data_IF_763268839902
#
_entry.id   IF_763268839902
#
_cell.length_a   1.000
_cell.length_b   1.000
_cell.length_c   1.000
_cell.angle_alpha   90.00
_cell.angle_beta   90.00
_cell.angle_gamma   90.00
#
_symmetry.space_group_name_H-M   'P 1'
#
loop_
_entity.id
_entity.type
_entity.pdbx_description
1 polymer ?
#
# COMPACT_ATOMS: atom_id res chain seq x y z
N UNK A 1 14.35 12.58 1.51
CA UNK A 1 14.47 11.19 0.45
C UNK A 1 16.45 11.47 0.45
N UNK A 2 16.75 10.11 0.25
CA UNK A 2 18.22 10.21 0.34
C UNK A 2 19.08 10.07 -0.81
N UNK A 3 19.90 10.89 -0.94
CA UNK A 3 20.15 10.67 -2.63
C UNK A 3 21.58 9.98 -2.88
N UNK A 4 22.08 9.46 -4.28
CA UNK A 4 23.22 8.13 -4.58
C UNK A 4 24.65 9.24 -3.98
N UNK A 5 24.78 10.29 -3.47
CA UNK A 5 25.67 11.07 -2.97
C UNK A 5 25.59 10.98 -1.66
N UNK A 6 25.10 10.09 -0.94
CA UNK A 6 24.34 10.19 0.81
C UNK A 6 24.19 11.13 1.44
N UNK A 7 23.35 12.47 0.43
CA UNK A 7 22.79 13.35 1.11
C UNK A 7 21.48 13.13 1.66
N UNK A 8 20.57 13.83 2.79
CA UNK A 8 19.17 13.65 3.10
C UNK A 8 18.74 15.27 2.42
N UNK A 9 17.51 14.85 2.31
CA UNK A 9 16.76 16.63 1.46
C UNK A 9 14.66 16.07 2.29
N UNK A 10 14.62 17.27 2.48
CA UNK A 10 13.24 17.49 2.88
C UNK A 10 12.54 17.12 1.67
N UNK A 11 11.38 16.25 1.81
CA UNK A 11 10.28 16.16 0.16
C UNK A 11 9.62 17.79 0.57
N UNK A 12 9.63 18.19 -0.76
CA UNK A 12 9.08 19.53 -0.87
C UNK A 12 7.48 19.22 -1.44
N UNK A 13 7.38 18.44 -2.56
CA UNK A 13 5.79 17.99 -2.39
C UNK A 13 5.40 16.36 -3.07
N UNK A 14 4.85 16.30 -2.82
CA UNK A 14 4.12 14.94 -3.35
C UNK A 14 3.26 14.94 -4.75
N UNK A 15 3.15 14.10 -5.92
CA UNK A 15 1.97 14.11 -6.80
C UNK A 15 1.86 13.12 -6.40
N UNK A 16 0.42 12.84 -6.31
CA UNK A 16 -0.21 11.28 -6.63
C UNK A 16 -1.16 11.36 -7.57
N UNK A 17 -1.24 10.39 -8.47
CA UNK A 17 -1.95 9.82 -9.51
C UNK A 17 -2.97 8.36 -8.93
N UNK A 18 -3.92 8.25 -9.15
CA UNK A 18 -4.77 7.91 -8.90
C UNK A 18 -5.80 7.06 -9.92
N UNK A 19 -6.23 5.66 -10.48
CA UNK A 19 -6.60 5.46 -11.81
C UNK A 19 -7.60 3.95 -10.97
N UNK A 20 -8.90 3.96 -10.94
CA UNK A 20 -9.44 2.68 -10.82
C UNK A 20 -9.54 1.42 -12.13
N UNK A 21 -8.33 0.72 -11.68
CA UNK A 21 -8.55 -0.14 -12.90
C UNK A 21 -9.67 -1.34 -13.24
N UNK A 22 -9.91 -1.94 -11.95
CA UNK A 22 -11.50 -2.28 -11.66
C UNK A 22 -12.50 -1.91 -10.95
N UNK A 23 -13.60 -1.75 -11.32
CA UNK A 23 -15.05 -0.88 -10.49
C UNK A 23 -15.71 -1.88 -10.09
N UNK A 24 -15.28 -3.23 -9.71
CA UNK A 24 -16.20 -4.64 -8.99
C UNK A 24 -17.47 -4.83 -10.09
N UNK A 25 -18.28 -5.43 -9.59
CA UNK A 25 -19.42 -5.60 -10.25
C UNK A 25 -20.62 -4.64 -10.44
N UNK A 26 -21.01 -4.02 -8.97
CA UNK A 26 -22.01 -3.44 -8.48
C UNK A 26 -21.55 -1.79 -8.67
N UNK A 27 -20.64 -1.88 -9.63
CA UNK A 27 -20.27 -0.44 -10.49
C UNK A 27 -19.99 1.29 -9.77
N UNK A 28 -20.27 1.37 -8.26
CA UNK A 28 -20.20 3.04 -7.83
C UNK A 28 -18.95 2.81 -7.13
N UNK A 29 -17.59 3.38 -7.35
CA UNK A 29 -17.22 3.65 -6.62
C UNK A 29 -16.61 5.99 -6.23
N UNK A 30 -16.96 6.17 -4.64
CA UNK A 30 -16.82 7.20 -4.27
C UNK A 30 -15.83 6.99 -3.42
N UNK A 31 -14.99 7.97 -4.48
CA UNK A 31 -13.00 8.30 -3.92
C UNK A 31 -13.31 9.46 -2.96
N UNK A 32 -12.72 9.31 -1.74
CA UNK A 32 -12.50 10.71 -0.79
C UNK A 32 -10.97 10.42 -0.51
N UNK A 33 -10.07 11.47 -1.07
CA UNK A 33 -8.89 11.88 -1.08
C UNK A 33 -8.38 13.14 0.00
N UNK A 34 -7.85 12.01 1.07
CA UNK A 34 -7.64 12.84 2.71
C UNK A 34 -6.49 14.07 2.78
N UNK A 35 -6.53 15.29 3.07
CA UNK A 35 -5.73 16.04 3.17
C UNK A 35 -4.29 15.29 3.61
N UNK A 36 -3.81 14.88 4.39
CA UNK A 36 -2.67 14.03 5.16
C UNK A 36 -2.62 12.91 3.81
N UNK A 37 -1.59 13.50 2.84
CA UNK A 37 -0.94 12.10 2.05
C UNK A 37 -0.96 11.00 2.79
N UNK A 38 -0.36 11.27 3.60
CA UNK A 38 0.06 9.51 4.85
C UNK A 38 -1.22 9.48 5.05
N UNK A 39 -2.29 9.71 5.63
CA UNK A 39 -3.48 8.99 5.65
C UNK A 39 -4.28 8.32 4.22
N UNK A 40 -4.06 8.79 3.23
CA UNK A 40 -4.11 8.25 2.00
C UNK A 40 -5.70 8.73 1.41
N UNK A 41 -6.61 7.72 0.90
CA UNK A 41 -7.73 7.79 0.76
C UNK A 41 -8.34 6.65 0.87
N UNK A 42 -10.12 6.58 0.81
CA UNK A 42 -11.10 6.10 0.58
C UNK A 42 -11.69 5.56 0.07
N UNK A 43 -12.07 4.50 -0.20
CA UNK A 43 -12.95 4.03 -1.52
C UNK A 43 -13.86 2.97 -1.05
N UNK A 44 -15.27 4.03 -1.20
CA UNK A 44 -16.96 3.06 -1.33
C UNK A 44 -17.16 2.84 -2.20
N UNK A 45 -17.57 1.37 -2.59
CA UNK A 45 -18.61 0.91 -3.01
C UNK A 45 -19.59 0.02 -2.60
N UNK A 46 -20.81 -0.18 -3.29
CA UNK A 46 -21.64 -0.93 -3.28
C UNK A 46 -21.39 -2.31 -2.26
N UNK A 47 -22.24 -3.17 -1.68
CA UNK A 47 -22.22 -4.62 -1.57
C UNK A 47 -22.21 -5.24 -2.72
N UNK A 48 -20.51 -6.16 -2.76
CA UNK A 48 -20.30 -7.30 -3.87
C UNK A 48 -21.40 -8.13 -4.12
N UNK A 49 -21.21 -8.64 -4.91
CA UNK A 49 -21.80 -10.15 -5.49
C UNK A 49 -21.62 -11.45 -4.51
N UNK A 50 -21.09 -10.98 -3.71
CA UNK A 50 -20.45 -11.90 -2.48
C UNK A 50 -19.43 -13.03 -3.07
N UNK A 51 -18.57 -13.23 -3.78
CA UNK A 51 -17.18 -13.65 -4.64
C UNK A 51 -16.17 -13.47 -4.85
N UNK A 52 -14.80 -13.86 -4.53
CA UNK A 52 -13.87 -13.27 -4.62
C UNK A 52 -13.21 -12.59 -5.89
N UNK A 53 -14.40 -13.20 -7.39
CA UNK A 53 -14.13 -12.74 -8.67
C UNK A 53 -14.78 -11.72 -8.86
N UNK A 54 -15.25 -10.65 -7.58
CA UNK A 54 -15.87 -9.39 -7.13
C UNK A 54 -15.10 -8.39 -6.58
N UNK A 55 -14.16 -8.25 -7.30
CA UNK A 55 -13.32 -6.95 -6.51
C UNK A 55 -12.91 -5.50 -7.11
N UNK A 56 -12.68 -4.72 -6.20
CA UNK A 56 -11.96 -3.20 -7.17
C UNK A 56 -10.84 -3.40 -6.99
N UNK A 57 -9.75 -2.54 -7.68
CA UNK A 57 -8.42 -2.36 -7.73
C UNK A 57 -8.01 -1.22 -8.53
N UNK A 58 -6.79 -0.34 -7.87
CA UNK A 58 -6.55 1.16 -7.97
C UNK A 58 -4.81 0.42 -8.86
N UNK A 59 -4.64 1.36 -9.31
CA UNK A 59 -3.22 2.03 -9.80
C UNK A 59 -2.79 3.02 -8.97
N UNK A 60 -1.78 3.32 -7.62
CA UNK A 60 -1.42 4.55 -7.58
C UNK A 60 -0.02 4.94 -7.81
N UNK A 61 0.13 6.07 -7.84
CA UNK A 61 1.69 6.21 -8.34
C UNK A 61 1.87 7.65 -7.93
N UNK A 62 2.57 7.49 -6.96
CA UNK A 62 3.72 8.82 -6.13
C UNK A 62 4.90 9.18 -7.17
N UNK A 63 4.83 10.85 -7.32
CA UNK A 63 6.03 10.76 -7.89
C UNK A 63 6.68 12.43 -6.81
N UNK A 64 7.59 12.05 -5.84
CA UNK A 64 8.37 12.69 -4.73
C UNK A 64 9.12 13.62 -5.17
N UNK A 65 8.75 15.19 -4.88
CA UNK A 65 10.05 15.85 -5.02
C UNK A 65 10.98 16.53 -3.86
N UNK A 66 12.12 16.92 -4.31
CA UNK A 66 12.90 17.69 -3.06
C UNK A 66 13.64 18.68 -3.50
N UNK A 67 14.26 19.74 -3.29
CA UNK A 67 14.96 20.74 -3.49
C UNK A 67 16.49 20.39 -3.32
N UNK A 68 17.46 21.08 -4.51
CA UNK A 68 18.29 21.23 -4.81
C UNK A 68 18.54 22.78 -5.26
N UNK A 69 19.64 23.55 -4.86
CA UNK A 69 20.20 24.65 -4.51
C UNK A 69 18.86 25.53 -5.46
N UNK A 70 17.77 25.52 -4.83
CA UNK A 70 16.35 26.11 -4.40
C UNK A 70 15.64 25.84 -5.70
N UNK A 71 16.09 24.77 -6.69
CA UNK A 71 15.08 23.95 -7.60
C UNK A 71 14.36 23.05 -7.33
N UNK A 72 12.98 22.91 -7.91
CA UNK A 72 12.63 21.67 -7.51
C UNK A 72 12.64 20.53 -8.30
N UNK A 73 13.18 18.55 -7.99
CA UNK A 73 13.78 17.77 -8.82
C UNK A 73 12.91 16.66 -8.32
N UNK A 74 12.99 15.56 -8.92
CA UNK A 74 12.03 14.33 -8.73
C UNK A 74 13.24 13.69 -8.25
N UNK A 75 12.73 13.02 -7.32
CA UNK A 75 13.13 11.73 -6.60
C UNK A 75 13.04 10.39 -7.83
N UNK A 76 14.15 9.89 -7.94
CA UNK A 76 14.08 8.48 -9.12
C UNK A 76 14.82 7.25 -7.82
N UNK A 77 14.32 6.11 -7.73
CA UNK A 77 14.25 4.96 -7.01
C UNK A 77 15.79 4.66 -7.46
N UNK A 78 16.75 3.64 -6.75
CA UNK A 78 17.82 3.63 -7.53
C UNK A 78 18.31 1.95 -6.71
N UNK A 79 18.94 1.50 -6.95
CA UNK A 79 19.87 0.02 -6.20
C UNK A 79 20.65 0.49 -4.85
N UNK A 80 20.99 1.87 -4.96
CA UNK A 80 22.01 2.54 -4.21
C UNK A 80 20.76 3.73 -3.20
N UNK A 81 19.77 3.79 -3.19
CA UNK A 81 18.77 4.60 -2.85
C UNK A 81 17.24 4.05 -3.38
N UNK A 82 16.85 2.87 -2.70
CA UNK A 82 15.64 2.75 -2.81
C UNK A 82 14.45 3.08 -2.09
N UNK A 83 13.27 3.33 -3.02
CA UNK A 83 12.16 3.67 -2.26
C UNK A 83 11.26 2.53 -1.30
N UNK A 84 11.12 2.77 -0.45
CA UNK A 84 10.06 1.40 0.25
C UNK A 84 8.98 2.14 0.73
N UNK A 85 7.84 1.49 0.40
CA UNK A 85 6.43 1.87 0.52
C UNK A 85 5.91 0.91 1.62
N UNK A 86 5.40 1.06 2.60
CA UNK A 86 4.55 -0.38 3.42
C UNK A 86 3.04 -0.25 3.22
N UNK A 87 3.32 -1.31 2.80
CA UNK A 87 1.02 -2.01 2.59
C UNK A 87 1.02 -2.66 3.93
N UNK A 88 0.20 -1.66 4.33
CA UNK A 88 0.04 -2.13 5.91
C UNK A 88 -1.48 -2.07 5.77
N UNK A 89 -2.02 -3.28 7.38
CA UNK A 89 -3.77 -2.92 7.45
C UNK A 89 -4.19 -3.69 6.00
N UNK A 90 -3.32 -5.26 5.45
CA UNK A 90 -4.08 -5.54 4.71
C UNK A 90 -4.79 -6.89 5.35
N UNK A 91 -5.92 -6.73 5.67
CA UNK A 91 -7.01 -7.25 6.63
C UNK A 91 -7.98 -8.79 5.47
N UNK A 92 -7.44 -9.95 6.10
CA UNK A 92 -8.27 -10.86 5.41
C UNK A 92 -9.34 -11.45 6.81
N UNK A 93 -10.63 -11.31 6.35
CA UNK A 93 -11.69 -11.76 7.13
C UNK A 93 -13.29 -12.09 5.77
N UNK A 94 -14.14 -12.39 7.21
CA UNK A 94 -14.85 -13.75 6.00
C UNK A 94 -15.51 -12.91 5.00
N UNK A 95 -15.66 -11.29 4.98
CA UNK A 95 -16.06 -10.15 4.11
C UNK A 95 -15.34 -10.56 2.63
N UNK A 96 -13.74 -10.49 3.06
CA UNK A 96 -12.93 -11.09 1.70
C UNK A 96 -11.07 -10.75 2.21
N UNK A 97 -10.84 -10.53 1.42
CA UNK A 97 -8.93 -10.12 1.82
C UNK A 97 -8.90 -8.45 0.89
N UNK A 98 -8.07 -7.91 1.10
CA UNK A 98 -7.31 -6.55 0.75
C UNK A 98 -5.84 -7.35 0.50
N UNK A 99 -4.83 -7.12 -0.46
CA UNK A 99 -4.13 -7.14 -1.02
C UNK A 99 -3.06 -5.66 -1.33
N UNK A 100 -2.02 -6.05 -2.13
CA UNK A 100 -0.76 -4.69 -2.94
C UNK A 100 0.02 -5.31 -3.39
N UNK A 101 0.18 -4.78 -4.71
CA UNK A 101 1.23 -4.70 -5.30
C UNK A 101 2.84 -4.06 -5.65
N UNK A 102 3.71 -4.40 -5.84
CA UNK A 102 4.51 -3.28 -6.18
C UNK A 102 5.04 -3.51 -8.16
N UNK A 103 4.67 -2.18 -8.47
CA UNK A 103 4.58 -2.20 -10.10
C UNK A 103 5.94 -1.29 -10.16
N UNK A 104 6.49 -2.12 -10.90
CA UNK A 104 8.42 -1.84 -11.33
C UNK A 104 9.11 -2.37 -9.69
N UNK A 105 8.93 -3.13 -9.08
CA UNK A 105 9.41 -2.84 -7.80
C UNK A 105 9.30 -4.59 -7.40
N UNK A 106 9.82 -4.84 -6.13
CA UNK A 106 9.45 -6.39 -5.55
C UNK A 106 9.16 -6.41 -4.58
N UNK A 107 8.61 -7.23 -3.57
CA UNK A 107 8.31 -7.33 -2.41
C UNK A 107 9.30 -7.93 -1.06
N UNK A 108 9.41 -7.24 -0.07
CA UNK A 108 10.12 -7.82 1.00
C UNK A 108 9.26 -7.99 1.80
N UNK A 109 8.98 -9.70 2.60
CA UNK A 109 8.44 -9.70 3.48
C UNK A 109 8.61 -9.73 4.85
N UNK A 110 7.86 -9.23 5.81
CA UNK A 110 8.12 -8.81 6.78
C UNK A 110 8.34 -10.49 7.82
N UNK A 111 9.07 -10.47 8.11
CA UNK A 111 9.39 -11.53 9.48
C UNK A 111 8.18 -11.51 10.31
N UNK A 112 7.18 -12.52 10.55
CA UNK A 112 5.82 -12.81 11.37
C UNK A 112 5.19 -12.28 11.14
N UNK A 113 5.04 -11.26 9.88
CA UNK A 113 3.67 -11.18 9.52
C UNK A 113 2.91 -12.38 8.87
N UNK A 114 1.48 -12.03 8.51
CA UNK A 114 0.43 -13.13 7.87
C UNK A 114 0.34 -12.59 6.74
N UNK A 115 1.27 -11.40 6.12
CA UNK A 115 1.34 -11.56 4.48
C UNK A 115 1.80 -11.51 4.16
N UNK A 116 1.93 -12.37 2.91
CA UNK A 116 3.15 -13.02 2.12
C UNK A 116 2.83 -13.04 0.63
N UNK A 117 3.79 -13.04 -0.07
CA UNK A 117 3.84 -12.66 -1.85
C UNK A 117 3.41 -14.01 -2.54
N UNK A 118 2.28 -14.06 -3.70
CA UNK A 118 1.33 -14.64 -4.27
C UNK A 118 2.11 -14.70 -5.14
N UNK A 119 3.05 -15.76 -5.57
CA UNK A 119 4.06 -15.32 -6.94
C UNK A 119 3.27 -15.64 -8.06
N UNK A 120 2.22 -16.59 -8.04
CA UNK A 120 1.20 -16.33 -9.84
C UNK A 120 0.81 -15.14 -9.99
N UNK A 121 0.53 -14.58 -9.16
CA UNK A 121 -0.22 -12.67 -9.86
C UNK A 121 0.66 -11.91 -8.77
N UNK A 122 1.80 -12.16 -7.99
CA UNK A 122 2.64 -11.27 -7.96
C UNK A 122 1.82 -9.82 -6.79
N UNK A 123 0.82 -10.86 -6.18
CA UNK A 123 0.21 -9.45 -5.23
C UNK A 123 0.69 -10.43 -3.61
N UNK A 124 0.91 -9.20 -2.80
CA UNK A 124 1.11 -9.68 -1.54
C UNK A 124 -0.93 -9.14 -0.55
N UNK A 125 -0.67 -10.56 0.11
CA UNK A 125 -2.20 -10.70 0.87
C UNK A 125 -2.14 -11.70 1.66
N UNK A 126 -2.68 -11.69 3.01
CA UNK A 126 -2.92 -12.54 3.74
C UNK A 126 -3.63 -13.81 3.27
N UNK A 127 -3.04 -15.07 3.23
CA UNK A 127 -4.22 -16.04 2.87
C UNK A 127 -4.66 -16.87 3.67
N UNK A 128 -4.69 -16.72 4.53
CA UNK A 128 -5.85 -17.23 5.82
C UNK A 128 -6.38 -16.04 6.51
N UNK A 129 -7.27 -16.03 7.15
CA UNK A 129 -8.10 -14.70 8.06
C UNK A 129 -7.17 -14.38 9.50
N UNK A 130 -6.78 -13.41 9.62
CA UNK A 130 -5.80 -12.50 10.24
C UNK A 130 -6.49 -11.60 11.39
N UNK A 131 -7.89 -11.98 11.56
CA UNK A 131 -8.51 -10.83 12.28
C UNK A 131 -7.66 -11.21 13.93
N UNK A 132 -8.28 -10.27 14.61
CA UNK A 132 -7.59 -10.15 15.99
C UNK A 132 -7.71 -11.52 16.70
N UNK A 133 -8.58 -12.15 17.01
CA UNK A 133 -8.92 -13.32 17.39
C UNK A 133 -8.06 -14.56 16.68
N UNK A 134 -7.75 -14.33 15.51
CA UNK A 134 -7.16 -15.53 14.48
C UNK A 134 -5.37 -15.05 15.04
N UNK A 135 -5.20 -13.90 15.35
CA UNK A 135 -3.45 -13.62 15.57
C UNK A 135 -2.71 -13.81 16.53
N UNK A 136 -4.66 -13.43 17.33
CA UNK A 136 -4.45 -13.19 19.29
C UNK A 136 -3.37 -12.04 19.47
N UNK A 137 -3.77 -10.75 18.53
CA UNK A 137 -2.89 -9.17 18.97
C UNK A 137 -3.93 -8.42 18.57
N UNK A 138 -4.28 -7.75 19.07
CA UNK A 138 -4.31 -6.42 18.64
C UNK A 138 -3.09 -5.40 17.35
N UNK A 139 -3.67 -5.93 16.25
CA UNK A 139 -2.95 -4.96 15.09
C UNK A 139 -3.02 -4.45 14.63
N UNK A 140 -4.26 -4.34 14.12
CA UNK A 140 -4.88 -3.18 12.90
C UNK A 140 -4.79 -1.92 13.55
N UNK A 141 -3.82 -1.26 13.78
CA UNK A 141 -3.91 -0.12 14.18
C UNK A 141 -2.70 0.47 14.39
N UNK A 142 -2.13 2.36 13.53
CA UNK A 142 -1.16 2.70 13.64
C UNK A 142 0.16 2.52 14.75
N UNK A 143 -0.71 3.13 16.22
CA UNK A 143 -0.03 2.70 16.87
C UNK A 143 0.71 1.64 17.48
N UNK A 144 -0.07 -0.06 17.36
CA UNK A 144 0.41 -1.12 17.72
C UNK A 144 1.68 -1.56 17.34
N UNK A 145 2.16 -2.47 18.41
CA UNK A 145 3.78 -3.01 18.24
C UNK A 145 3.87 -4.46 17.10
N UNK A 146 2.37 -4.91 16.93
CA UNK A 146 1.93 -5.61 16.44
C UNK A 146 1.15 -5.26 15.15
N UNK A 147 1.23 -3.86 14.55
CA UNK A 147 0.75 -3.74 13.03
C UNK A 147 1.78 -4.25 12.11
N UNK A 148 3.29 -4.50 12.03
CA UNK A 148 3.60 -5.79 11.28
C UNK A 148 2.46 -6.69 10.55
N UNK A 149 1.76 -7.45 11.62
CA UNK A 149 1.25 -8.67 11.81
C UNK A 149 0.36 -8.96 10.28
N UNK A 150 0.02 -7.51 9.99
CA UNK A 150 -1.11 -7.52 8.52
C UNK A 150 -0.18 -6.40 7.81
N UNK A 151 0.93 -6.61 7.27
CA UNK A 151 1.92 -5.84 6.80
C UNK A 151 3.07 -6.30 5.83
N UNK A 152 3.15 -5.53 4.24
CA UNK A 152 4.43 -6.22 4.19
C UNK A 152 5.00 -4.94 3.12
N UNK A 153 5.95 -4.77 2.80
CA UNK A 153 7.20 -3.93 2.27
C UNK A 153 7.13 -3.79 0.55
N UNK A 154 7.09 -2.68 -0.10
CA UNK A 154 7.24 -2.67 -1.60
C UNK A 154 8.60 -2.37 -1.51
N UNK A 155 9.43 -2.17 -2.58
CA UNK A 155 10.74 -1.82 -2.49
C UNK A 155 11.19 -1.75 -4.75
#
# INVERSE_FOLDING_TARGET
>A
VSTADGKKHDISRIHRKFEILNQGKTGLNDVYVLNDPTEGFVVARNDGAGGSADYMNFLVTDTYYYNVDGKEVTFQASEKTPATLTYSSLNHNRIGWEGAKAINGTHVEINGSTVTENKDYGYVYAEDYNRQEDVGHLWDTSDSPYQYKGAALGV
#
